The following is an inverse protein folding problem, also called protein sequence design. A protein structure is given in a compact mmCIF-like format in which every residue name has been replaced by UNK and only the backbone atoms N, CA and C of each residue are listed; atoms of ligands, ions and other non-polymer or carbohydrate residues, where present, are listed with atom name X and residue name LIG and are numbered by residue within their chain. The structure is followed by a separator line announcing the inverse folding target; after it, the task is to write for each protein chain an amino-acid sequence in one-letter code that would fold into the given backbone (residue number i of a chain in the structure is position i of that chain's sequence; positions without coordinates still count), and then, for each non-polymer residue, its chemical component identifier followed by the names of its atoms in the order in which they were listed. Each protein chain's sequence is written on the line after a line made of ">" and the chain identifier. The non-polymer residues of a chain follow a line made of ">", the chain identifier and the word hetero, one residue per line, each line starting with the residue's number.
data_IF_042966696961
#
_entry.id   IF_042966696961
#
_cell.length_a   1.000
_cell.length_b   1.000
_cell.length_c   1.000
_cell.angle_alpha   90.00
_cell.angle_beta   90.00
_cell.angle_gamma   90.00
#
_symmetry.space_group_name_H-M   'P 1'
#
loop_
_entity.id
_entity.type
_entity.pdbx_description
1 polymer ?
#
# COMPACT_ATOMS: atom_id res chain seq x y z
N UNK A 1 -48.37 -7.50 -36.31
CA UNK A 1 -48.56 -6.05 -35.55
C UNK A 1 -48.65 -6.27 -34.35
N UNK A 2 -47.11 -5.92 -33.58
CA UNK A 2 -45.97 -5.72 -33.82
C UNK A 2 -45.34 -6.04 -32.07
N UNK A 3 -44.35 -6.53 -32.08
CA UNK A 3 -43.13 -7.21 -31.33
C UNK A 3 -42.62 -5.95 -30.48
N UNK A 4 -43.18 -5.77 -29.14
CA UNK A 4 -42.32 -5.47 -28.00
C UNK A 4 -41.22 -5.96 -27.36
N UNK A 5 -40.25 -6.08 -27.78
CA UNK A 5 -38.85 -6.88 -26.99
C UNK A 5 -38.59 -5.80 -26.19
N UNK A 6 -38.88 -6.17 -25.03
CA UNK A 6 -38.16 -5.50 -23.84
C UNK A 6 -36.45 -5.51 -24.02
N UNK A 7 -35.85 -4.34 -24.62
CA UNK A 7 -34.75 -4.24 -24.49
C UNK A 7 -33.98 -4.44 -23.43
N UNK A 8 -33.36 -5.73 -23.02
CA UNK A 8 -32.28 -5.88 -21.46
C UNK A 8 -31.33 -4.97 -22.03
N UNK A 9 -31.32 -3.55 -21.21
CA UNK A 9 -29.72 -2.97 -21.25
C UNK A 9 -29.26 -4.07 -20.34
N UNK A 10 -28.17 -4.11 -21.02
CA UNK A 10 -27.01 -4.95 -20.34
C UNK A 10 -26.74 -3.81 -19.48
N UNK A 11 -26.36 -3.93 -18.19
CA UNK A 11 -25.20 -3.22 -17.67
C UNK A 11 -23.84 -3.20 -17.85
N UNK A 12 -23.28 -2.57 -18.44
CA UNK A 12 -21.94 -2.76 -18.60
C UNK A 12 -20.95 -3.02 -17.30
N UNK A 13 -20.60 -4.01 -17.23
CA UNK A 13 -19.62 -4.48 -16.30
C UNK A 13 -18.87 -3.34 -15.89
N UNK A 14 -18.01 -3.10 -14.95
CA UNK A 14 -17.01 -1.91 -14.72
C UNK A 14 -15.88 -2.11 -15.12
N UNK A 15 -15.12 -1.63 -16.20
CA UNK A 15 -14.20 -2.22 -16.58
C UNK A 15 -13.04 -2.01 -15.17
N UNK A 16 -12.49 -3.03 -14.87
CA UNK A 16 -11.63 -3.29 -14.19
C UNK A 16 -10.03 -2.42 -14.54
N UNK A 17 -9.41 -1.78 -13.69
CA UNK A 17 -8.31 -1.15 -13.84
C UNK A 17 -7.25 -1.59 -13.09
N UNK A 18 -5.72 -1.39 -13.55
CA UNK A 18 -4.90 -2.10 -12.94
C UNK A 18 -4.11 -0.96 -12.01
N UNK A 19 -4.03 -1.19 -10.61
CA UNK A 19 -3.52 -0.20 -9.86
C UNK A 19 -1.73 -0.65 -9.10
N UNK A 20 -1.51 -0.18 -9.08
CA UNK A 20 0.62 -0.29 -8.05
C UNK A 20 0.13 0.32 -6.85
N UNK A 21 0.07 -0.33 -5.17
CA UNK A 21 0.07 0.09 -4.62
C UNK A 21 1.05 -0.37 -3.65
N UNK A 22 1.61 1.22 -2.90
CA UNK A 22 3.55 1.23 -2.77
C UNK A 22 2.95 1.44 -0.76
N UNK A 23 2.85 0.19 -0.10
CA UNK A 23 2.81 0.29 1.49
C UNK A 23 3.93 0.28 2.45
N UNK A 24 3.77 0.75 3.56
CA UNK A 24 4.69 1.48 4.30
C UNK A 24 4.35 0.81 5.86
N UNK A 25 5.19 -0.05 6.37
CA UNK A 25 4.53 -0.67 7.58
C UNK A 25 5.85 -0.15 8.79
N UNK A 26 5.31 0.25 9.67
CA UNK A 26 6.84 0.17 10.75
C UNK A 26 5.84 0.58 12.02
N UNK A 27 7.14 -0.09 13.20
CA UNK A 27 6.73 0.20 14.65
C UNK A 27 5.69 1.32 15.17
N UNK A 28 5.24 1.72 15.98
CA UNK A 28 4.33 2.48 16.19
C UNK A 28 5.61 3.03 17.02
N UNK A 29 5.33 4.60 17.23
CA UNK A 29 6.63 5.10 18.09
C UNK A 29 6.74 4.55 19.28
N UNK A 30 5.96 4.01 19.80
CA UNK A 30 6.08 3.74 21.38
C UNK A 30 6.95 2.76 21.59
N UNK A 31 7.11 1.89 20.41
CA UNK A 31 7.61 0.70 20.14
C UNK A 31 8.89 0.50 20.51
N UNK A 32 9.84 -0.28 20.77
CA UNK A 32 10.97 -0.11 21.08
C UNK A 32 11.56 -0.83 19.66
N UNK A 33 12.53 -0.40 18.76
CA UNK A 33 12.99 -0.71 17.92
C UNK A 33 14.28 -1.40 17.53
N UNK A 34 14.83 -2.84 18.07
CA UNK A 34 16.16 -2.91 17.95
C UNK A 34 16.67 -2.78 17.09
N UNK A 35 16.25 -3.03 15.92
CA UNK A 35 16.41 -3.35 14.54
C UNK A 35 17.22 -2.00 13.79
N UNK A 36 16.40 -0.74 14.07
CA UNK A 36 16.72 0.73 14.04
C UNK A 36 17.86 0.79 15.19
N UNK A 37 17.60 0.80 16.09
CA UNK A 37 19.04 0.98 17.03
C UNK A 37 20.54 0.66 16.24
N UNK A 38 20.63 -0.21 16.19
CA UNK A 38 21.57 -1.41 15.81
C UNK A 38 22.06 -0.93 14.14
N UNK A 39 21.24 -0.35 13.42
CA UNK A 39 21.48 0.28 12.04
C UNK A 39 21.71 1.56 12.85
N UNK A 40 21.47 2.67 13.40
CA UNK A 40 21.95 3.80 13.63
C UNK A 40 23.84 3.76 14.50
N UNK A 41 23.50 2.88 15.43
CA UNK A 41 24.96 2.75 15.90
C UNK A 41 26.20 2.31 14.89
N UNK A 42 25.67 1.82 14.05
CA UNK A 42 26.91 1.15 12.79
C UNK A 42 26.46 2.31 11.75
N UNK A 43 25.66 3.03 11.22
CA UNK A 43 25.83 4.42 10.94
C UNK A 43 27.03 5.10 11.61
N UNK A 44 27.23 5.63 12.85
CA UNK A 44 27.52 6.32 13.72
C UNK A 44 29.06 5.38 13.38
N UNK A 45 28.98 4.84 13.39
CA UNK A 45 30.77 3.84 13.73
C UNK A 45 31.37 4.06 12.11
N UNK A 46 30.21 4.13 11.49
CA UNK A 46 31.00 4.77 10.15
C UNK A 46 30.99 5.90 9.35
N UNK A 47 30.92 6.88 10.76
CA UNK A 47 31.26 8.06 10.21
C UNK A 47 30.27 9.00 9.76
N UNK A 48 29.11 8.58 9.88
CA UNK A 48 27.58 9.10 9.54
C UNK A 48 27.55 10.17 10.37
N UNK A 49 27.64 11.66 10.48
CA UNK A 49 27.19 12.64 12.01
C UNK A 49 25.61 13.07 11.65
N UNK A 50 25.15 13.62 12.74
CA UNK A 50 23.72 14.18 11.82
C UNK A 50 22.78 13.35 12.06
N UNK A 51 22.78 12.09 12.59
CA UNK A 51 21.62 10.69 12.63
C UNK A 51 20.76 10.84 13.69
N UNK A 52 19.40 11.54 13.94
CA UNK A 52 18.83 11.57 15.31
C UNK A 52 18.15 10.08 15.60
N UNK A 53 17.81 9.45 14.68
CA UNK A 53 17.31 7.77 14.95
C UNK A 53 17.10 7.35 13.60
N UNK A 54 16.94 6.12 13.10
CA UNK A 54 16.91 5.01 12.85
C UNK A 54 15.81 4.57 13.23
N UNK A 55 14.85 4.25 12.31
CA UNK A 55 13.48 3.27 12.08
C UNK A 55 13.12 2.14 10.90
N UNK A 56 13.47 0.75 11.32
CA UNK A 56 13.13 -0.42 10.69
C UNK A 56 11.78 -0.70 10.25
N UNK A 57 11.62 -0.79 8.80
CA UNK A 57 9.93 -1.26 8.45
C UNK A 57 9.82 -2.22 7.30
N UNK A 58 8.55 -2.11 6.76
CA UNK A 58 8.67 -3.23 5.40
C UNK A 58 8.10 -2.20 5.01
N UNK A 59 8.58 -2.74 3.53
CA UNK A 59 7.63 -1.96 2.21
C UNK A 59 7.35 -3.26 1.36
N UNK A 60 6.68 -2.76 1.12
CA UNK A 60 5.43 -3.95 -0.02
C UNK A 60 4.92 -2.88 -1.46
N UNK A 61 4.96 -4.00 -2.36
CA UNK A 61 4.13 -3.84 -3.87
C UNK A 61 3.46 -4.46 -4.15
N UNK A 62 1.57 -3.78 -3.84
CA UNK A 62 0.80 -4.84 -4.22
C UNK A 62 0.22 -4.13 -5.79
N UNK A 63 0.27 -5.29 -6.59
CA UNK A 63 -0.73 -5.28 -7.96
C UNK A 63 -1.71 -5.29 -7.68
N UNK A 64 -2.81 -4.76 -7.99
CA UNK A 64 -4.36 -5.41 -7.69
C UNK A 64 -4.88 -4.57 -9.01
N UNK A 65 -6.44 -5.33 -9.63
CA UNK A 65 -7.28 -4.92 -10.56
C UNK A 65 -8.38 -4.13 -9.53
N UNK A 66 -9.27 -2.74 -10.14
CA UNK A 66 -10.10 -3.08 -9.26
C UNK A 66 -11.08 -2.00 -9.78
N UNK A 67 -12.55 -1.99 -9.87
CA UNK A 67 -13.28 -0.72 -10.39
C UNK A 67 -12.34 0.56 -10.58
N UNK A 68 -12.23 1.14 -9.69
CA UNK A 68 -11.68 2.31 -9.89
C UNK A 68 -10.85 2.72 -8.26
N UNK A 69 -9.87 3.91 -8.29
CA UNK A 69 -8.71 4.30 -7.27
C UNK A 69 -9.61 3.94 -6.01
N UNK A 70 -11.00 4.24 -5.34
CA UNK A 70 -11.65 4.21 -4.13
C UNK A 70 -11.48 3.21 -3.94
N UNK A 71 -12.13 1.84 -4.86
CA UNK A 71 -12.42 0.24 -3.98
C UNK A 71 -10.88 0.08 -4.02
N UNK A 72 -9.68 0.14 -5.13
CA UNK A 72 -8.41 -0.43 -5.17
C UNK A 72 -7.94 0.05 -3.55
N UNK A 73 -7.98 1.43 -3.35
CA UNK A 73 -7.48 1.98 -1.40
C UNK A 73 -8.84 1.12 -0.79
N UNK A 74 -9.91 0.86 -0.94
CA UNK A 74 -9.89 -0.23 0.17
C UNK A 74 -9.84 -1.15 0.42
N UNK A 75 -9.33 -1.80 -0.64
CA UNK A 75 -8.81 -3.05 -0.72
C UNK A 75 -7.42 -3.33 -0.35
N UNK A 76 -6.81 -2.08 -0.74
CA UNK A 76 -5.86 -2.06 0.17
C UNK A 76 -5.43 -2.02 1.82
N UNK A 77 -6.67 -1.20 1.96
CA UNK A 77 -6.66 -1.03 3.47
C UNK A 77 -7.22 -1.97 4.21
N UNK A 78 -7.77 -2.76 3.66
CA UNK A 78 -8.58 -4.43 3.88
C UNK A 78 -7.33 -5.30 4.46
N UNK A 79 -6.00 -5.13 3.02
CA UNK A 79 -5.27 -5.98 3.26
C UNK A 79 -4.13 -5.39 4.10
N UNK A 80 -3.65 -4.46 4.84
CA UNK A 80 -2.64 -3.81 5.45
C UNK A 80 -3.50 -4.06 6.93
N UNK A 81 -4.91 -4.05 7.65
CA UNK A 81 -5.34 -4.18 8.54
C UNK A 81 -5.52 -5.51 8.71
N UNK A 82 -5.55 -6.48 8.25
CA UNK A 82 -5.69 -7.77 8.31
C UNK A 82 -4.38 -9.02 8.38
N UNK A 83 -3.38 -8.61 7.59
CA UNK A 83 -2.36 -9.04 7.17
C UNK A 83 -1.32 -8.49 6.74
N UNK A 84 -0.72 -7.51 6.62
CA UNK A 84 0.48 -6.69 6.09
C UNK A 84 0.89 -5.68 7.53
N UNK A 85 0.15 -5.49 8.39
CA UNK A 85 0.01 -4.84 9.44
C UNK A 85 -0.44 -5.48 10.49
N UNK A 86 0.39 -5.40 11.77
CA UNK A 86 0.34 -5.89 13.33
C UNK A 86 -0.63 -4.65 14.07
N UNK A 87 -1.81 -4.42 13.57
CA UNK A 87 -2.10 -3.38 14.50
C UNK A 87 -1.62 -3.34 16.16
N UNK A 88 -1.44 -4.30 16.81
CA UNK A 88 -1.17 -3.80 18.26
C UNK A 88 0.11 -2.95 17.90
N UNK A 89 1.21 -3.45 17.23
CA UNK A 89 2.41 -2.56 17.66
C UNK A 89 3.10 -2.63 16.59
N UNK A 90 2.35 -2.19 15.27
CA UNK A 90 3.03 -1.57 14.11
C UNK A 90 1.79 -0.62 13.35
N UNK A 91 1.78 0.50 12.72
CA UNK A 91 1.01 1.24 12.02
C UNK A 91 1.66 1.15 10.25
N UNK A 92 1.02 1.83 9.61
CA UNK A 92 1.34 1.28 8.06
C UNK A 92 0.44 3.04 7.51
N UNK A 93 0.98 3.41 6.20
CA UNK A 93 0.41 4.02 5.61
C UNK A 93 0.63 3.61 4.14
N UNK A 94 -0.03 4.15 2.97
CA UNK A 94 0.26 3.42 1.67
C UNK A 94 -0.41 4.67 0.54
N UNK A 95 0.54 4.76 -0.72
CA UNK A 95 -0.13 5.09 -2.02
C UNK A 95 -0.82 4.04 -2.70
N UNK A 96 -1.88 4.83 -3.41
CA UNK A 96 -1.97 3.69 -4.83
C UNK A 96 -2.25 4.71 -5.70
N UNK A 97 -1.47 3.83 -7.04
CA UNK A 97 -1.56 4.44 -8.91
C UNK A 97 -2.34 3.94 -9.59
N UNK A 98 -2.98 4.25 -10.44
CA UNK A 98 -2.79 3.47 -11.65
C UNK A 98 -1.42 2.77 -12.70
N UNK A 99 -1.68 1.22 -12.28
CA UNK A 99 -0.58 0.42 -13.31
C UNK A 99 -0.72 0.92 -14.34
N UNK A 100 -0.03 1.97 -14.81
CA UNK A 100 -0.05 2.82 -16.65
C UNK A 100 1.09 3.48 -16.42
N UNK A 101 1.62 3.51 -15.66
CA UNK A 101 2.63 5.40 -15.34
C UNK A 101 4.01 5.00 -14.58
N UNK A 102 4.66 3.74 -14.66
CA UNK A 102 5.70 3.91 -14.02
C UNK A 102 6.96 2.68 -14.92
N UNK A 103 6.61 3.74 -15.55
CA UNK A 103 8.05 4.01 -16.60
C UNK A 103 8.96 4.68 -15.61
N UNK A 104 9.63 4.46 -14.60
CA UNK A 104 10.83 5.19 -13.69
C UNK A 104 12.00 3.85 -14.77
N UNK A 105 12.78 5.05 -14.81
CA UNK A 105 14.17 4.12 -15.61
C UNK A 105 15.13 3.01 -14.46
#
# INVERSE_FOLDING_TARGET
>A
MAKDSKKHKQAKSPKEQEFLARVYVSLKPTVNDPEGNTIASALDSLGFGGIDSVRAGKYFQVRLRAPGPKEAKKSVDQMCSRLLANPVIEAYRFDVDVDGNDRRP
#
